data_IF_824722024087
#
_entry.id   IF_824722024087
#
_cell.length_a   1.000
_cell.length_b   1.000
_cell.length_c   1.000
_cell.angle_alpha   90.00
_cell.angle_beta   90.00
_cell.angle_gamma   90.00
#
_symmetry.space_group_name_H-M   'P 1'
#
loop_
_entity.id
_entity.type
_entity.pdbx_description
1 polymer ?
#
# COMPACT_ATOMS: atom_id res chain seq x y z
N UNK A 1 0.34 -44.74 -19.32
CA UNK A 1 -1.05 -43.90 -19.15
C UNK A 1 -0.84 -44.10 -17.59
N UNK A 2 -1.23 -42.55 -17.25
CA UNK A 2 -1.36 -41.79 -16.20
C UNK A 2 -2.85 -41.93 -15.15
N UNK A 3 -3.51 -42.94 -15.68
CA UNK A 3 -5.12 -43.36 -15.31
C UNK A 3 -4.59 -43.85 -13.47
N UNK A 4 -3.91 -44.45 -12.83
CA UNK A 4 -3.50 -45.19 -11.61
C UNK A 4 -3.10 -44.59 -10.28
N UNK A 5 -3.71 -44.15 -9.53
CA UNK A 5 -4.07 -43.45 -8.60
C UNK A 5 -2.19 -43.53 -7.91
N UNK A 6 -1.46 -44.42 -7.33
CA UNK A 6 -0.20 -44.41 -6.87
C UNK A 6 0.81 -44.37 -8.35
N UNK A 7 0.46 -44.12 -9.46
CA UNK A 7 1.73 -43.78 -10.24
C UNK A 7 1.77 -42.15 -10.38
N UNK A 8 0.32 -41.53 -9.96
CA UNK A 8 0.67 -40.20 -10.25
C UNK A 8 0.81 -39.72 -9.22
N UNK A 9 0.93 -40.18 -7.94
CA UNK A 9 1.42 -39.70 -6.67
C UNK A 9 2.96 -40.03 -6.94
N UNK A 10 2.97 -40.84 -7.02
CA UNK A 10 5.08 -41.03 -7.47
C UNK A 10 5.07 -40.19 -8.20
N UNK A 11 4.72 -39.57 -9.38
CA UNK A 11 4.72 -38.56 -10.21
C UNK A 11 5.41 -37.14 -9.79
N UNK A 12 4.28 -36.73 -8.99
CA UNK A 12 3.62 -36.19 -8.20
C UNK A 12 5.03 -35.78 -7.18
N UNK A 13 5.86 -36.80 -6.39
CA UNK A 13 6.53 -37.08 -5.42
C UNK A 13 8.12 -36.35 -6.17
N UNK A 14 8.42 -37.35 -7.28
CA UNK A 14 9.68 -36.97 -8.40
C UNK A 14 9.30 -35.49 -8.65
N UNK A 15 8.28 -34.90 -9.43
CA UNK A 15 8.27 -33.85 -9.45
C UNK A 15 8.70 -32.97 -8.29
N UNK A 16 8.65 -33.15 -7.43
CA UNK A 16 8.51 -31.72 -6.03
C UNK A 16 10.17 -32.31 -5.62
N UNK A 17 10.26 -33.48 -5.88
CA UNK A 17 12.39 -33.49 -5.56
C UNK A 17 12.68 -33.03 -6.16
N UNK A 18 12.72 -32.90 -7.55
CA UNK A 18 13.47 -32.06 -8.91
C UNK A 18 13.50 -30.79 -8.40
N UNK A 19 12.14 -30.02 -8.25
CA UNK A 19 11.87 -28.59 -7.83
C UNK A 19 12.95 -28.18 -6.81
N UNK A 20 12.92 -29.34 -5.35
CA UNK A 20 13.76 -29.24 -4.18
C UNK A 20 15.29 -28.97 -5.00
N UNK A 21 15.53 -29.28 -5.47
CA UNK A 21 17.13 -29.62 -6.16
C UNK A 21 17.42 -28.42 -6.47
N UNK A 22 16.45 -27.67 -7.43
CA UNK A 22 16.73 -26.78 -8.40
C UNK A 22 16.28 -25.56 -7.25
N UNK A 23 16.44 -25.46 -6.41
CA UNK A 23 16.66 -24.12 -4.94
C UNK A 23 18.39 -23.68 -5.13
N UNK A 24 18.75 -24.57 -4.80
CA UNK A 24 19.88 -23.99 -4.48
C UNK A 24 20.92 -23.18 -6.07
N UNK A 25 20.22 -24.27 -7.16
CA UNK A 25 21.35 -23.58 -8.51
C UNK A 25 20.62 -22.13 -8.61
N UNK A 26 19.44 -21.82 -8.13
CA UNK A 26 18.50 -20.91 -8.76
C UNK A 26 19.10 -19.70 -7.99
N UNK A 27 19.36 -19.84 -6.54
CA UNK A 27 19.40 -19.04 -5.38
C UNK A 27 21.09 -18.47 -6.13
N UNK A 28 21.99 -19.31 -6.18
CA UNK A 28 23.15 -19.27 -6.84
C UNK A 28 22.95 -17.91 -8.04
N UNK A 29 22.32 -18.87 -9.08
CA UNK A 29 21.94 -17.79 -10.13
C UNK A 29 21.84 -16.19 -10.10
N UNK A 30 21.13 -16.73 -8.93
CA UNK A 30 20.06 -15.07 -8.81
C UNK A 30 21.42 -14.17 -7.79
N UNK A 31 22.39 -14.56 -6.99
CA UNK A 31 23.70 -13.91 -6.33
C UNK A 31 24.77 -13.46 -7.35
N UNK A 32 24.32 -14.31 -8.41
CA UNK A 32 25.83 -13.70 -9.08
C UNK A 32 25.54 -12.64 -10.61
N UNK A 33 26.20 -11.65 -10.46
CA UNK A 33 25.84 -10.63 -11.06
C UNK A 33 26.10 -10.65 -12.60
N UNK A 34 26.99 -11.25 -12.30
CA UNK A 34 27.16 -11.87 -14.67
C UNK A 34 25.55 -12.15 -15.22
N UNK A 35 24.94 -12.66 -14.43
CA UNK A 35 23.87 -13.28 -14.90
C UNK A 35 22.29 -11.58 -15.13
N UNK A 36 22.82 -10.50 -14.91
CA UNK A 36 22.91 -9.36 -15.14
C UNK A 36 21.20 -9.11 -15.47
N UNK A 37 20.81 -8.98 -16.92
CA UNK A 37 19.25 -8.64 -16.95
C UNK A 37 18.43 -9.45 -16.67
N UNK A 38 18.96 -11.45 -16.63
CA UNK A 38 18.03 -12.38 -16.53
C UNK A 38 17.96 -12.71 -14.70
N UNK A 39 18.38 -11.75 -13.98
CA UNK A 39 18.32 -11.90 -12.34
C UNK A 39 16.84 -11.32 -12.30
N UNK A 40 15.96 -10.45 -12.64
CA UNK A 40 14.75 -9.94 -12.10
C UNK A 40 13.87 -10.79 -12.09
N UNK A 41 13.53 -11.96 -13.68
CA UNK A 41 13.08 -12.55 -13.91
C UNK A 41 13.10 -13.96 -13.22
N UNK A 42 14.45 -14.40 -12.61
CA UNK A 42 14.97 -15.11 -11.88
C UNK A 42 14.42 -15.43 -10.66
N UNK A 43 14.56 -13.95 -10.10
CA UNK A 43 13.34 -13.73 -8.98
C UNK A 43 12.01 -13.84 -8.85
N UNK A 44 11.00 -13.87 -9.71
CA UNK A 44 9.56 -13.81 -10.02
C UNK A 44 9.57 -15.45 -9.92
N UNK A 45 10.63 -15.90 -11.09
CA UNK A 45 10.70 -17.64 -10.97
C UNK A 45 10.76 -18.45 -9.80
N UNK A 46 11.61 -18.11 -8.76
CA UNK A 46 11.86 -18.16 -7.53
C UNK A 46 10.55 -18.07 -6.49
N UNK A 47 9.32 -17.10 -6.73
CA UNK A 47 8.47 -16.80 -6.09
C UNK A 47 7.27 -17.68 -6.25
N UNK A 48 7.38 -17.47 -7.88
CA UNK A 48 6.57 -18.75 -8.20
C UNK A 48 7.00 -20.71 -7.76
N UNK A 49 7.81 -20.78 -7.49
CA UNK A 49 8.74 -21.99 -6.58
C UNK A 49 8.66 -21.77 -5.67
N UNK A 50 8.18 -21.14 -4.96
CA UNK A 50 8.03 -20.73 -3.54
C UNK A 50 6.29 -21.30 -3.05
N UNK A 51 5.28 -21.03 -4.06
CA UNK A 51 4.00 -21.30 -3.80
C UNK A 51 4.15 -22.76 -4.31
N UNK A 52 5.03 -23.54 -4.60
CA UNK A 52 4.61 -24.92 -5.44
C UNK A 52 5.24 -25.95 -3.87
N UNK A 53 6.47 -25.36 -3.73
CA UNK A 53 7.43 -26.07 -3.08
C UNK A 53 7.32 -25.83 -1.40
N UNK A 54 6.76 -24.27 -0.86
CA UNK A 54 6.99 -23.94 -0.13
C UNK A 54 8.35 -23.99 1.22
N UNK A 55 9.28 -24.05 -0.14
CA UNK A 55 11.16 -24.18 0.57
C UNK A 55 11.16 -22.59 1.33
N UNK A 56 10.99 -22.48 2.69
CA UNK A 56 11.67 -21.25 3.07
C UNK A 56 13.03 -20.88 2.86
N UNK A 57 13.79 -21.72 2.37
CA UNK A 57 15.36 -20.81 1.62
C UNK A 57 15.14 -20.15 0.83
N UNK A 58 14.01 -19.91 -0.25
CA UNK A 58 13.84 -19.11 -0.78
C UNK A 58 12.63 -18.00 -0.17
N UNK A 59 12.04 -17.73 0.53
CA UNK A 59 11.36 -16.97 1.43
C UNK A 59 12.81 -16.39 2.02
N UNK A 60 13.25 -16.63 2.85
CA UNK A 60 14.94 -16.17 3.52
C UNK A 60 15.42 -15.06 2.99
N UNK A 61 16.14 -15.85 1.61
CA UNK A 61 16.83 -15.03 0.57
C UNK A 61 16.55 -14.14 -0.12
N UNK A 62 14.94 -14.18 -0.54
CA UNK A 62 14.20 -13.36 -1.40
C UNK A 62 13.63 -12.17 -0.56
N UNK A 63 13.40 -12.09 0.82
CA UNK A 63 13.07 -10.93 1.48
C UNK A 63 14.36 -10.40 2.23
N UNK A 64 15.62 -11.26 2.23
CA UNK A 64 17.17 -10.33 2.45
C UNK A 64 17.41 -10.08 1.10
N UNK A 65 17.29 -10.52 0.06
CA UNK A 65 17.25 -9.09 -1.66
C UNK A 65 16.40 -7.93 -1.49
N UNK A 66 15.08 -8.17 -1.47
CA UNK A 66 14.03 -7.23 -1.03
C UNK A 66 14.91 -6.06 -0.09
N UNK A 67 15.45 -6.11 0.77
CA UNK A 67 16.11 -5.10 1.07
C UNK A 67 17.64 -4.48 0.69
N UNK A 68 17.90 -5.63 -0.28
CA UNK A 68 19.84 -5.36 -0.21
C UNK A 68 20.51 -6.18 -1.40
N UNK A 69 19.42 -6.17 -3.00
CA UNK A 69 20.06 -6.38 -3.68
C UNK A 69 20.24 -5.42 -4.56
N UNK A 70 21.66 -5.43 -5.27
CA UNK A 70 21.94 -4.06 -5.72
C UNK A 70 21.37 -3.64 -6.98
N UNK A 71 19.98 -4.65 -7.88
CA UNK A 71 19.65 -4.27 -8.62
C UNK A 71 18.20 -3.56 -8.07
N UNK A 72 18.10 -2.36 -8.49
CA UNK A 72 16.00 -2.21 -8.03
C UNK A 72 15.52 -2.77 -8.70
N UNK A 73 15.50 -3.50 -9.89
CA UNK A 73 14.75 -4.22 -10.68
C UNK A 73 14.38 -5.37 -10.10
N UNK A 74 15.26 -6.51 -9.88
CA UNK A 74 15.36 -7.06 -9.27
C UNK A 74 13.97 -6.95 -7.52
N UNK A 75 14.96 -6.12 -7.04
CA UNK A 75 14.08 -5.99 -6.03
C UNK A 75 12.22 -5.48 -5.81
N UNK A 76 12.12 -4.90 -6.94
CA UNK A 76 10.78 -4.49 -7.55
C UNK A 76 9.81 -5.69 -7.89
N UNK A 77 10.59 -6.61 -8.56
CA UNK A 77 10.08 -7.74 -9.15
C UNK A 77 9.82 -9.20 -7.78
N UNK A 78 10.72 -9.07 -6.78
CA UNK A 78 10.15 -9.69 -5.64
C UNK A 78 9.20 -9.08 -4.92
N UNK A 79 8.94 -7.95 -4.68
CA UNK A 79 7.69 -7.39 -4.71
C UNK A 79 6.49 -7.23 -5.22
N UNK A 80 7.03 -7.21 -6.65
CA UNK A 80 5.55 -7.35 -7.81
C UNK A 80 5.40 -9.10 -7.59
N UNK A 81 6.37 -9.89 -6.99
CA UNK A 81 5.28 -11.32 -7.61
C UNK A 81 5.25 -11.98 -5.94
N UNK A 82 5.58 -11.53 -5.07
CA UNK A 82 5.12 -11.70 -3.77
C UNK A 82 3.85 -11.17 -3.70
N UNK A 83 3.18 -10.11 -3.87
CA UNK A 83 1.70 -9.50 -4.15
C UNK A 83 0.88 -10.36 -5.19
N UNK A 84 1.28 -10.58 -6.49
CA UNK A 84 0.31 -11.58 -7.32
C UNK A 84 0.37 -12.63 -6.47
N UNK A 85 1.07 -13.52 -6.04
CA UNK A 85 1.52 -14.94 -5.19
C UNK A 85 0.40 -14.74 -4.19
N UNK A 86 -0.23 -13.45 -3.66
CA UNK A 86 -0.04 -13.42 -2.20
C UNK A 86 0.47 -14.10 -1.39
N UNK A 87 1.93 -13.92 -1.17
CA UNK A 87 2.90 -14.16 -0.37
C UNK A 87 2.84 -13.67 1.28
N UNK A 88 2.07 -14.56 1.91
CA UNK A 88 2.23 -12.93 3.35
C UNK A 88 3.68 -13.47 4.34
N UNK A 89 4.66 -14.12 3.62
CA UNK A 89 5.77 -14.28 4.49
C UNK A 89 6.60 -13.28 4.25
N UNK A 90 6.15 -12.14 3.00
CA UNK A 90 6.90 -10.69 2.38
C UNK A 90 6.44 -9.79 3.49
N UNK A 91 5.04 -9.86 4.27
CA UNK A 91 4.50 -8.81 4.43
C UNK A 91 5.96 -7.70 5.02
N UNK A 92 6.42 -8.32 6.41
CA UNK A 92 7.78 -7.53 7.18
C UNK A 92 8.28 -6.82 6.21
N UNK A 93 8.99 -7.73 5.52
CA UNK A 93 10.07 -7.20 4.68
C UNK A 93 9.12 -6.27 3.37
N UNK A 94 8.42 -6.16 2.78
CA UNK A 94 7.68 -5.10 2.07
C UNK A 94 7.52 -3.88 2.85
N UNK A 95 6.97 -4.25 4.18
CA UNK A 95 6.94 -2.96 4.89
C UNK A 95 8.02 -2.65 5.88
N UNK A 96 8.83 -2.70 6.03
CA UNK A 96 10.30 -2.62 6.53
C UNK A 96 11.49 -2.13 5.32
N UNK A 97 11.49 -2.87 3.90
CA UNK A 97 12.57 -2.62 2.52
C UNK A 97 12.04 -1.59 1.48
N UNK A 98 10.65 -2.41 1.28
CA UNK A 98 9.74 -2.28 0.14
C UNK A 98 9.39 -0.74 0.05
N UNK A 99 8.75 -0.39 1.37
CA UNK A 99 8.49 0.79 1.12
C UNK A 99 8.99 2.10 1.26
N UNK A 100 10.07 1.71 2.27
CA UNK A 100 11.71 2.94 2.35
C UNK A 100 12.89 2.48 1.30
N UNK A 101 12.36 2.11 0.37
CA UNK A 101 13.27 2.18 -1.14
C UNK A 101 13.85 3.01 -1.70
N UNK A 102 14.59 3.46 -1.95
CA UNK A 102 15.45 4.70 -2.61
C UNK A 102 15.23 4.73 -4.22
N UNK A 103 14.77 3.77 -4.22
CA UNK A 103 14.27 3.14 -6.00
C UNK A 103 12.56 3.59 -5.93
N UNK A 104 11.98 4.30 -6.91
CA UNK A 104 10.71 4.75 -6.67
C UNK A 104 9.75 3.36 -7.51
N UNK A 105 10.41 2.59 -8.27
CA UNK A 105 9.17 1.28 -8.70
C UNK A 105 9.46 0.13 -8.20
N UNK A 106 10.35 0.00 -7.10
CA UNK A 106 10.33 -1.03 -5.59
C UNK A 106 9.17 -0.09 -5.15
N UNK A 107 9.57 0.70 -4.61
CA UNK A 107 8.29 1.57 -3.69
C UNK A 107 6.89 1.33 -4.43
N UNK A 108 6.49 1.54 -5.65
CA UNK A 108 5.17 1.86 -6.59
C UNK A 108 4.57 0.02 -6.45
N UNK A 109 5.60 -0.69 -6.72
CA UNK A 109 5.69 -2.73 -6.43
C UNK A 109 5.18 -2.57 -5.53
N UNK A 110 5.56 -2.58 -4.23
CA UNK A 110 5.72 -2.53 -3.04
C UNK A 110 4.08 -2.34 -2.79
N UNK A 111 3.84 -0.53 -2.90
CA UNK A 111 2.55 -0.64 -2.59
C UNK A 111 1.36 -1.28 -3.23
N UNK A 112 1.39 -1.97 -4.47
CA UNK A 112 0.24 -2.61 -4.88
C UNK A 112 0.61 -3.62 -4.26
N UNK A 113 1.52 -4.43 -4.29
CA UNK A 113 1.81 -5.43 -3.43
C UNK A 113 1.01 -5.62 -1.91
N UNK A 114 1.30 -4.34 -1.33
CA UNK A 114 0.39 -4.44 -0.01
C UNK A 114 -1.00 -4.18 0.00
N UNK A 115 -1.84 -3.55 -1.20
CA UNK A 115 -2.79 -3.29 -1.67
C UNK A 115 -3.15 -4.84 -1.44
N UNK A 116 -2.90 -5.78 -2.54
CA UNK A 116 -3.03 -7.16 -2.49
C UNK A 116 -3.47 -8.05 -1.67
N UNK A 117 -2.44 -7.57 -0.52
CA UNK A 117 -2.16 -8.20 0.67
C UNK A 117 -3.03 -7.51 1.84
N UNK A 118 -4.03 -6.79 1.80
CA UNK A 118 -4.45 -5.88 2.63
C UNK A 118 -5.22 -6.29 3.58
N UNK A 119 -6.16 -7.41 3.52
CA UNK A 119 -7.15 -8.13 4.23
C UNK A 119 -5.84 -8.95 5.24
N UNK A 120 -4.96 -9.39 5.26
CA UNK A 120 -3.83 -10.08 5.76
C UNK A 120 -2.83 -9.10 6.55
N UNK A 121 -3.16 -8.09 6.64
CA UNK A 121 -2.63 -7.26 7.57
C UNK A 121 -3.10 -7.16 8.89
N UNK A 122 -2.14 -7.17 9.84
CA UNK A 122 -2.89 -7.02 11.36
C UNK A 122 -3.11 -5.55 11.94
N UNK A 123 -3.01 -4.85 12.85
CA UNK A 123 -3.86 -3.61 12.80
C UNK A 123 -2.31 -2.93 12.89
N UNK A 124 -1.05 -3.27 13.63
CA UNK A 124 0.07 -2.77 13.91
C UNK A 124 0.51 -2.87 12.21
N UNK A 125 0.71 -3.67 11.51
CA UNK A 125 0.87 -3.50 9.99
C UNK A 125 0.40 -2.54 9.14
N UNK A 126 -0.98 -2.85 9.49
CA UNK A 126 -2.06 -1.52 8.95
C UNK A 126 -2.04 -0.11 8.91
N UNK A 127 -1.72 -0.18 10.30
CA UNK A 127 -0.99 0.99 10.86
C UNK A 127 0.33 1.83 10.21
N UNK A 128 0.97 1.23 10.28
CA UNK A 128 2.49 1.29 9.42
C UNK A 128 2.07 1.28 8.06
N UNK A 129 1.43 0.25 7.30
CA UNK A 129 1.42 0.99 6.22
C UNK A 129 0.71 2.12 5.54
N UNK A 130 -0.84 2.65 6.25
CA UNK A 130 -1.39 3.91 6.07
C UNK A 130 -0.04 5.18 6.32
N UNK A 131 0.46 5.20 7.35
CA UNK A 131 1.02 6.04 7.86
C UNK A 131 2.40 6.19 6.87
N UNK A 132 3.66 5.27 6.57
CA UNK A 132 4.18 5.90 5.32
C UNK A 132 3.71 5.57 4.06
N UNK A 133 2.37 5.06 3.58
CA UNK A 133 1.60 5.85 2.52
C UNK A 133 1.11 7.33 2.45
N UNK A 134 0.77 7.83 3.56
CA UNK A 134 0.50 9.30 3.58
C UNK A 134 1.95 9.97 3.75
N UNK A 135 3.30 9.51 3.97
CA UNK A 135 4.25 10.48 3.69
C UNK A 135 4.56 10.10 1.72
N UNK A 136 4.19 9.19 1.47
CA UNK A 136 4.27 9.13 -0.06
C UNK A 136 3.71 9.56 -0.62
N UNK A 137 2.14 10.38 -0.75
CA UNK A 137 1.67 10.99 -1.21
C UNK A 137 2.16 12.22 -2.03
N UNK A 138 3.28 12.73 -1.86
CA UNK A 138 4.26 13.67 -2.58
C UNK A 138 5.88 13.28 -3.15
N UNK A 139 5.87 12.23 -3.41
CA UNK A 139 6.65 11.36 -3.91
C UNK A 139 6.56 12.06 -5.52
N UNK A 140 8.18 12.38 -6.17
CA UNK A 140 7.74 12.56 -8.28
C UNK A 140 7.34 11.45 -8.50
N UNK A 141 7.57 10.04 -8.48
CA UNK A 141 7.25 9.63 -9.32
C UNK A 141 5.28 9.27 -9.10
N UNK A 142 4.80 9.02 -10.76
CA UNK A 142 3.11 8.91 -10.64
C UNK A 142 2.79 7.97 -9.90
N UNK A 143 3.45 6.39 -10.37
CA UNK A 143 3.05 5.31 -9.60
C UNK A 143 2.89 5.24 -8.14
N UNK A 144 3.54 6.06 -7.46
CA UNK A 144 3.81 5.97 -6.36
C UNK A 144 2.51 6.78 -5.52
N UNK A 145 2.51 8.14 -5.76
CA UNK A 145 1.69 9.31 -5.88
C UNK A 145 0.55 8.67 -5.57
N UNK A 146 -0.02 8.18 -6.86
CA UNK A 146 -1.45 7.41 -7.17
C UNK A 146 -1.56 6.36 -5.96
N UNK A 147 -0.70 5.44 -5.78
CA UNK A 147 -1.60 4.18 -4.94
C UNK A 147 -1.24 5.11 -3.50
N UNK A 148 -0.35 5.87 -3.36
CA UNK A 148 -0.05 6.22 -1.49
C UNK A 148 -1.31 7.28 -1.64
N UNK A 149 -1.81 7.83 -2.87
CA UNK A 149 -3.06 8.39 -1.91
C UNK A 149 -4.28 7.17 -1.61
N UNK A 150 -4.48 6.28 -2.85
CA UNK A 150 -5.64 5.39 -2.23
C UNK A 150 -5.49 4.93 -0.96
N UNK A 151 -4.31 4.98 -0.31
CA UNK A 151 -4.12 4.38 0.68
C UNK A 151 -4.42 5.47 1.89
N UNK A 152 -3.79 6.78 1.44
CA UNK A 152 -3.92 7.95 2.27
C UNK A 152 -5.48 8.38 2.87
N UNK A 153 -6.14 8.25 1.58
CA UNK A 153 -7.20 8.29 1.56
C UNK A 153 -8.55 7.25 2.72
N UNK A 154 -8.35 6.17 2.77
CA UNK A 154 -8.71 4.79 4.03
C UNK A 154 -8.37 5.80 5.19
N UNK A 155 -6.72 6.45 5.55
CA UNK A 155 -6.33 6.69 6.75
C UNK A 155 -7.59 7.81 7.07
N UNK A 156 -7.42 8.95 5.87
CA UNK A 156 -8.53 10.14 6.31
C UNK A 156 -9.63 9.59 6.67
N UNK A 157 -10.46 8.66 6.00
CA UNK A 157 -11.72 8.04 6.36
C UNK A 157 -12.12 7.78 7.71
N UNK A 158 -10.85 7.09 8.71
CA UNK A 158 -10.34 6.69 10.06
C UNK A 158 -10.32 7.95 11.04
N UNK A 159 -9.49 8.87 10.56
CA UNK A 159 -9.56 10.05 11.38
C UNK A 159 -10.46 11.00 11.17
N UNK A 160 -11.40 11.15 10.01
CA UNK A 160 -12.58 11.98 10.39
C UNK A 160 -13.57 11.14 11.07
N UNK A 161 -13.85 9.48 11.03
CA UNK A 161 -14.97 9.11 11.88
C UNK A 161 -14.62 9.10 13.24
N UNK A 162 -13.11 9.34 13.58
CA UNK A 162 -12.67 9.51 14.98
C UNK A 162 -13.17 11.04 15.70
N UNK A 163 -12.62 11.72 14.76
CA UNK A 163 -12.73 12.99 14.49
C UNK A 163 -14.88 13.43 14.69
N UNK A 164 -15.26 12.90 14.32
CA UNK A 164 -17.11 13.02 14.56
C UNK A 164 -17.37 12.06 15.89
N UNK A 165 -16.36 11.13 15.84
CA UNK A 165 -17.08 10.56 17.26
C UNK A 165 -16.85 11.31 18.95
N UNK A 166 -15.63 12.19 18.66
CA UNK A 166 -14.96 12.94 19.62
C UNK A 166 -15.93 14.27 19.49
N UNK A 167 -16.37 14.91 18.21
CA UNK A 167 -17.63 15.74 18.67
C UNK A 167 -19.18 15.15 19.26
N UNK A 168 -19.62 14.21 19.18
CA UNK A 168 -20.76 13.18 19.59
C UNK A 168 -20.16 13.04 21.51
N UNK A 169 -19.08 13.27 21.84
CA UNK A 169 -18.74 13.18 23.31
C UNK A 169 -18.36 15.00 23.46
N UNK A 170 -18.88 15.64 22.58
CA UNK A 170 -18.51 16.84 22.97
C UNK A 170 -16.75 17.44 23.32
N UNK A 171 -15.68 16.50 22.59
CA UNK A 171 -14.45 16.62 22.92
C UNK A 171 -14.01 17.28 21.41
N UNK A 172 -14.32 18.81 21.29
CA UNK A 172 -13.96 19.62 19.92
C UNK A 172 -13.10 19.81 19.60
N UNK A 173 -12.00 20.18 21.01
CA UNK A 173 -10.60 20.22 20.39
C UNK A 173 -9.77 19.27 19.96
N UNK A 174 -9.96 17.89 20.46
CA UNK A 174 -9.84 16.42 19.77
C UNK A 174 -10.44 16.32 18.19
N UNK A 175 -11.68 16.72 18.35
CA UNK A 175 -11.98 16.44 16.88
C UNK A 175 -11.40 17.64 15.94
N UNK A 176 -11.29 18.63 16.07
CA UNK A 176 -10.69 19.67 15.34
C UNK A 176 -8.88 19.18 15.03
N UNK A 177 -7.95 18.72 16.03
CA UNK A 177 -6.78 18.48 15.76
C UNK A 177 -7.22 16.80 15.12
N UNK A 178 -7.78 15.99 15.12
CA UNK A 178 -7.94 14.79 13.97
C UNK A 178 -8.27 15.34 12.95
N UNK A 179 -9.33 16.30 12.51
CA UNK A 179 -9.92 16.43 10.78
C UNK A 179 -8.47 17.47 10.31
N UNK A 180 -7.58 18.32 11.46
CA UNK A 180 -6.40 18.87 11.04
C UNK A 180 -5.62 17.92 10.32
N UNK A 181 -5.42 16.50 11.40
CA UNK A 181 -3.85 15.67 10.97
C UNK A 181 -5.10 15.16 9.31
N UNK A 182 -5.93 14.98 9.15
CA UNK A 182 -6.81 14.37 8.41
C UNK A 182 -6.51 15.37 7.08
N UNK A 183 -6.34 16.39 7.11
CA UNK A 183 -6.24 16.93 5.98
C UNK A 183 -4.65 17.89 5.89
N UNK A 184 -4.07 17.48 6.80
CA UNK A 184 -2.24 17.52 6.65
C UNK A 184 -2.18 16.41 5.57
N UNK A 185 -2.87 15.37 5.72
CA UNK A 185 -2.28 13.78 4.84
C UNK A 185 -2.62 14.06 3.32
N UNK A 186 -3.89 14.56 2.98
CA UNK A 186 -4.47 15.07 1.72
C UNK A 186 -5.24 16.40 1.74
N UNK A 187 -4.64 17.44 1.36
CA UNK A 187 -4.92 18.95 1.93
C UNK A 187 -6.41 19.24 1.00
N UNK A 188 -6.56 18.61 -0.12
CA UNK A 188 -7.82 18.44 -1.05
C UNK A 188 -8.82 17.39 -1.17
N UNK A 189 -8.70 16.73 0.22
CA UNK A 189 -9.91 15.73 0.61
C UNK A 189 -11.02 16.72 0.96
N UNK A 190 -12.33 16.89 -0.07
CA UNK A 190 -13.40 17.49 0.36
C UNK A 190 -14.16 16.92 1.80
N UNK A 191 -14.03 15.79 1.98
CA UNK A 191 -14.77 15.13 3.28
C UNK A 191 -14.24 15.76 4.42
N UNK A 192 -12.79 15.73 4.76
CA UNK A 192 -11.93 16.20 5.87
C UNK A 192 -12.03 17.81 5.84
N UNK A 193 -12.36 18.50 4.70
CA UNK A 193 -11.88 19.86 4.77
C UNK A 193 -13.50 20.16 4.62
N UNK A 194 -14.38 19.41 5.04
CA UNK A 194 -16.12 19.57 5.29
C UNK A 194 -16.19 19.99 6.57
N UNK A 195 -15.81 18.61 7.15
CA UNK A 195 -15.60 18.30 8.84
C UNK A 195 -15.13 19.74 9.65
N UNK A 196 -14.44 19.85 8.98
CA UNK A 196 -13.45 20.75 9.86
C UNK A 196 -14.48 22.06 9.86
N UNK A 197 -14.49 22.42 8.31
CA UNK A 197 -15.16 24.11 8.00
C UNK A 197 -16.82 23.69 8.93
N UNK A 198 -17.49 22.99 8.76
CA UNK A 198 -18.38 22.47 9.65
C UNK A 198 -18.42 22.57 11.37
N UNK A 199 -17.16 22.09 11.83
CA UNK A 199 -17.23 22.10 13.11
C UNK A 199 -16.98 23.48 13.29
N UNK A 200 -16.55 24.14 12.93
CA UNK A 200 -15.82 25.80 13.08
C UNK A 200 -17.20 26.90 13.14
N UNK A 201 -17.87 25.86 12.02
CA UNK A 201 -19.38 27.08 11.76
C UNK A 201 -20.03 26.55 13.25
N UNK A 202 -20.49 25.56 13.27
CA UNK A 202 -21.02 24.85 14.85
C UNK A 202 -20.65 25.52 16.34
N UNK A 203 -19.55 26.11 16.30
CA UNK A 203 -18.70 26.41 17.30
C UNK A 203 -18.41 28.51 17.20
N UNK A 204 -19.57 28.89 15.98
CA UNK A 204 -19.82 30.25 16.17
C UNK A 204 -19.00 30.99 15.38
N UNK A 205 -17.52 30.33 15.01
CA UNK A 205 -17.24 30.93 13.86
C UNK A 205 -17.50 30.67 12.51
N UNK A 206 -18.58 31.56 12.05
CA UNK A 206 -19.80 31.21 10.92
C UNK A 206 -18.97 31.33 9.91
N UNK A 207 -18.10 32.57 9.71
CA UNK A 207 -17.48 33.61 8.94
C UNK A 207 -16.25 32.53 8.05
N UNK A 208 -15.21 31.90 8.93
CA UNK A 208 -14.32 31.39 8.81
C UNK A 208 -15.02 29.62 8.12
N UNK A 209 -15.90 28.75 8.80
CA UNK A 209 -16.24 28.33 8.66
C UNK A 209 -17.32 27.82 6.94
N UNK A 210 -17.80 29.52 6.82
CA UNK A 210 -18.37 29.19 5.59
C UNK A 210 -17.30 29.40 4.32
N UNK A 211 -16.15 30.21 4.62
CA UNK A 211 -14.71 30.88 3.77
C UNK A 211 -14.30 29.94 3.51
N UNK A 212 -13.91 28.40 4.21
CA UNK A 212 -13.68 27.17 4.06
C UNK A 212 -14.27 26.42 2.90
N UNK A 213 -15.62 26.34 3.65
CA UNK A 213 -16.48 25.90 2.83
C UNK A 213 -16.75 26.35 0.89
N UNK A 214 -16.50 27.41 1.02
CA UNK A 214 -16.52 28.20 -0.67
C UNK A 214 -15.11 27.47 -1.10
N UNK A 215 -14.14 27.70 -0.47
CA UNK A 215 -12.78 27.46 -0.98
C UNK A 215 -12.37 26.06 -1.32
N UNK A 216 -12.50 25.33 -0.95
CA UNK A 216 -13.01 23.95 -1.52
C UNK A 216 -14.54 23.10 -2.23
N UNK A 217 -14.96 24.48 -2.59
CA UNK A 217 -16.54 24.07 -3.66
C UNK A 217 -17.35 23.60 -3.24
N UNK A 218 -17.75 23.42 -1.61
CA UNK A 218 -18.89 22.64 -0.91
C UNK A 218 -19.61 23.59 -0.80
N UNK A 219 -19.82 25.41 -1.30
CA UNK A 219 -20.78 26.06 -1.12
C UNK A 219 -21.38 26.30 -2.42
N UNK A 220 -22.55 26.48 -2.56
CA UNK A 220 -23.59 27.21 -3.90
C UNK A 220 -23.90 28.26 -3.57
N UNK A 221 -22.83 29.49 -4.35
CA UNK A 221 -23.10 30.90 -4.42
C UNK A 221 -24.27 31.00 -5.06
N UNK A 222 -25.57 31.16 -4.88
CA UNK A 222 -26.70 31.75 -5.72
C UNK A 222 -26.63 33.20 -5.98
N UNK A 223 -26.73 33.51 -7.21
CA UNK A 223 -27.02 35.22 -7.58
C UNK A 223 -28.07 35.03 -6.86
N UNK A 224 -28.12 36.63 -6.10
CA UNK A 224 -29.07 37.07 -5.99
C UNK A 224 -29.54 38.15 -7.10
N UNK A 225 -30.80 38.01 -8.01
CA UNK A 225 -31.46 38.52 -8.68
C UNK A 225 -31.67 40.06 -8.04
N UNK A 226 -30.78 40.95 -8.60
CA UNK A 226 -31.25 42.34 -8.09
C UNK A 226 -32.74 43.16 -8.34
N UNK A 227 -33.32 42.25 -8.94
CA UNK A 227 -34.51 42.85 -8.99
C UNK A 227 -35.79 41.95 -9.41
N UNK A 228 -36.70 41.97 -8.81
CA UNK A 228 -38.09 40.95 -8.73
C UNK A 228 -38.52 41.18 -10.17
N UNK A 229 -38.96 39.71 -10.57
CA UNK A 229 -39.75 39.24 -11.34
C UNK A 229 -41.16 40.30 -11.59
N UNK A 230 -41.15 41.27 -12.91
CA UNK A 230 -42.32 41.73 -13.33
C UNK A 230 -43.39 41.49 -13.60
#
# INVERSE_FOLDING_TARGET
DLGHPGRRESARQLLLLAKDRAVVPLLKALADIDYGPARPELAEVLVGLLVRTGDQRIAHDLSRRLGNDPDPMVRARIARAAGLHRRVEFLDPLLEAGLTDGDDEVVHQTLIALGLLRSQLDNHQKERLLTTAASLVSRPHKGVRTEARILAEARVAELVDLGRSRVLSAEMAAAESLYQAAIAIVPDNKYANYRLARLRYDRGDHEAGLAMMRTHGMLLDVPRAGTPPH
#
